data_IF_248387403159
#
_entry.id   IF_248387403159
#
_cell.length_a   1.000
_cell.length_b   1.000
_cell.length_c   1.000
_cell.angle_alpha   90.00
_cell.angle_beta   90.00
_cell.angle_gamma   90.00
#
_symmetry.space_group_name_H-M   'P 1'
#
loop_
_entity.id
_entity.type
_entity.pdbx_description
1 polymer ?
#
# COMPACT_ATOMS: atom_id res chain seq x y z
N UNK A 1 -4.10 17.92 20.08
CA UNK A 1 -4.02 17.55 18.72
C UNK A 1 -3.11 18.03 17.94
N UNK A 2 -2.97 19.35 17.67
CA UNK A 2 -2.21 20.24 17.57
C UNK A 2 -0.79 19.67 17.00
N UNK A 3 -0.27 19.02 18.44
CA UNK A 3 1.30 18.78 18.87
C UNK A 3 1.67 17.50 17.59
N UNK A 4 0.47 16.55 17.75
CA UNK A 4 0.57 15.54 16.70
C UNK A 4 1.19 15.99 15.95
N UNK A 5 0.59 16.65 14.67
CA UNK A 5 1.05 16.91 13.90
C UNK A 5 1.82 17.64 13.23
N UNK A 6 2.81 17.98 14.17
CA UNK A 6 3.78 19.16 13.90
C UNK A 6 4.85 18.09 14.14
N UNK A 7 4.74 16.92 14.28
CA UNK A 7 6.06 15.99 14.16
C UNK A 7 5.74 14.85 13.11
N UNK A 8 4.42 14.52 13.12
CA UNK A 8 4.28 13.48 11.96
C UNK A 8 3.04 13.81 11.28
N UNK A 9 2.76 13.43 9.53
CA UNK A 9 1.85 13.34 8.96
C UNK A 9 0.27 13.03 9.41
N UNK A 10 -0.37 12.97 9.51
CA UNK A 10 -1.97 12.79 10.10
C UNK A 10 -2.02 11.02 9.47
N UNK A 11 -1.80 10.72 8.40
CA UNK A 11 -1.54 9.20 7.93
C UNK A 11 -1.07 8.25 8.63
N UNK A 12 -0.15 8.62 9.20
CA UNK A 12 0.64 7.79 10.52
C UNK A 12 -0.06 7.44 11.71
N UNK A 13 -0.52 8.04 12.25
CA UNK A 13 -1.30 8.21 13.71
C UNK A 13 -2.65 7.70 12.97
N UNK A 14 -3.38 8.42 11.86
CA UNK A 14 -4.97 7.35 11.45
C UNK A 14 -4.63 5.97 11.62
N UNK A 15 -3.47 5.45 10.90
CA UNK A 15 -3.08 4.10 10.51
C UNK A 15 -2.67 3.13 11.77
N UNK A 16 -2.23 4.42 13.10
CA UNK A 16 -1.65 3.12 14.08
C UNK A 16 -3.23 3.18 14.73
N UNK A 17 -3.68 4.28 15.05
CA UNK A 17 -5.29 4.65 15.83
C UNK A 17 -6.01 3.37 15.44
N UNK A 18 -6.34 3.34 14.12
CA UNK A 18 -7.45 2.30 13.35
C UNK A 18 -7.25 1.24 13.64
N UNK A 19 -5.62 1.24 12.92
CA UNK A 19 -4.60 -0.76 13.28
C UNK A 19 -5.09 -1.39 14.61
N UNK A 20 -4.86 -0.06 15.84
CA UNK A 20 -5.03 -0.53 17.21
C UNK A 20 -6.48 -0.11 18.05
N UNK A 21 -7.67 0.14 16.99
CA UNK A 21 -8.52 0.73 17.87
C UNK A 21 -8.94 -0.36 19.32
N UNK A 22 -9.24 -0.35 19.91
CA UNK A 22 -10.13 -0.44 21.89
C UNK A 22 -11.19 -1.38 21.42
N UNK A 23 -11.44 -2.35 20.70
CA UNK A 23 -12.99 -3.25 20.23
C UNK A 23 -13.11 -4.15 21.15
N UNK A 24 -12.47 -4.44 21.73
CA UNK A 24 -12.40 -5.99 22.66
C UNK A 24 -11.83 -5.71 23.64
N UNK A 25 -10.78 -4.51 23.86
CA UNK A 25 -10.22 -4.13 24.90
C UNK A 25 -9.35 -3.26 25.05
N UNK A 26 -8.97 -2.75 25.94
CA UNK A 26 -8.08 -1.35 26.45
C UNK A 26 -6.99 -2.03 25.48
N UNK A 27 -6.41 -0.85 24.69
CA UNK A 27 -5.17 -0.22 23.87
C UNK A 27 -3.96 0.68 24.57
N UNK A 28 -3.20 -0.04 24.93
CA UNK A 28 -2.03 0.94 25.07
C UNK A 28 -0.97 2.04 23.95
N UNK A 29 -1.20 2.98 23.77
CA UNK A 29 -0.10 3.62 23.08
C UNK A 29 1.36 3.65 23.70
N UNK A 30 2.15 3.13 22.86
CA UNK A 30 3.75 3.20 22.99
C UNK A 30 4.23 3.59 21.79
N UNK A 31 5.46 4.44 22.21
CA UNK A 31 6.20 5.16 21.17
C UNK A 31 7.17 3.87 20.35
N UNK A 32 7.17 3.04 20.50
CA UNK A 32 7.97 1.47 20.22
C UNK A 32 6.91 1.00 19.50
N UNK A 33 5.48 0.30 20.20
CA UNK A 33 4.75 0.09 19.16
C UNK A 33 4.52 1.01 17.72
N UNK A 34 3.92 1.97 18.25
CA UNK A 34 3.83 2.78 17.13
C UNK A 34 4.62 2.87 15.65
N UNK A 35 6.31 3.24 16.42
CA UNK A 35 7.22 3.17 15.13
C UNK A 35 7.20 1.94 14.83
N UNK A 36 7.33 0.72 14.90
CA UNK A 36 6.97 -0.20 14.77
C UNK A 36 5.91 -0.90 14.02
N UNK A 37 4.32 -0.47 14.35
CA UNK A 37 3.84 -0.71 13.27
C UNK A 37 3.86 0.76 12.18
N UNK A 38 4.28 1.62 12.06
CA UNK A 38 3.83 2.81 10.87
C UNK A 38 5.28 2.15 10.17
N UNK A 39 6.68 1.93 10.11
CA UNK A 39 7.91 1.13 9.96
C UNK A 39 7.51 0.35 8.98
N UNK A 40 6.93 -0.99 9.52
CA UNK A 40 6.52 -2.08 9.18
C UNK A 40 5.77 -2.27 8.16
N UNK A 41 4.21 -1.64 8.36
CA UNK A 41 3.05 -1.55 8.06
C UNK A 41 3.02 -0.34 6.72
N UNK A 42 3.63 0.66 7.25
CA UNK A 42 3.18 1.68 6.27
C UNK A 42 4.79 1.73 5.27
N UNK A 43 5.91 1.74 5.58
CA UNK A 43 7.14 2.06 4.67
C UNK A 43 7.47 0.99 4.43
N UNK A 44 7.77 -0.23 5.00
CA UNK A 44 8.39 -1.41 4.52
C UNK A 44 7.37 -2.31 3.95
N UNK A 45 6.35 -2.54 4.06
CA UNK A 45 5.01 -3.13 2.56
C UNK A 45 4.37 -1.90 1.95
N UNK A 46 3.53 -1.31 2.09
CA UNK A 46 2.88 -0.10 1.24
C UNK A 46 4.11 0.72 0.40
N UNK A 47 4.74 1.77 1.02
CA UNK A 47 5.63 2.29 0.29
C UNK A 47 6.60 1.58 -0.54
N UNK A 48 7.31 0.70 0.07
CA UNK A 48 8.04 0.02 -0.85
C UNK A 48 8.06 -1.14 -1.92
N UNK A 49 6.72 -1.42 -1.46
CA UNK A 49 5.83 -1.80 -3.00
C UNK A 49 5.85 -0.97 -4.04
N UNK A 50 5.62 0.61 -3.63
CA UNK A 50 5.13 1.37 -4.42
C UNK A 50 6.26 1.35 -5.18
N UNK A 51 7.60 1.72 -4.58
CA UNK A 51 8.67 2.65 -4.47
C UNK A 51 9.44 1.55 -6.06
N UNK A 52 9.30 -0.02 -5.42
CA UNK A 52 9.90 -0.78 -6.07
C UNK A 52 9.18 -0.74 -7.98
N UNK A 53 8.00 -0.85 -7.44
CA UNK A 53 7.12 -1.24 -9.13
C UNK A 53 7.78 0.42 -10.05
N UNK A 54 7.42 1.07 -9.57
CA UNK A 54 7.59 2.37 -9.83
C UNK A 54 8.70 2.76 -10.84
N UNK A 55 9.68 2.69 -9.60
CA UNK A 55 11.37 2.76 -10.02
C UNK A 55 11.69 1.72 -10.83
N UNK A 56 11.18 0.36 -11.02
CA UNK A 56 11.54 -0.28 -11.66
C UNK A 56 10.80 -0.09 -13.21
N UNK A 57 9.38 0.24 -13.35
CA UNK A 57 8.85 0.38 -14.52
C UNK A 57 9.24 1.40 -15.08
N UNK A 58 10.01 2.62 -14.68
CA UNK A 58 10.53 3.84 -15.11
C UNK A 58 12.32 3.51 -15.57
N UNK A 59 12.71 2.54 -14.97
CA UNK A 59 13.92 2.21 -15.50
C UNK A 59 14.12 1.22 -16.64
N UNK A 60 12.78 0.28 -16.76
CA UNK A 60 13.23 -0.19 -17.86
C UNK A 60 12.06 -0.35 -18.94
N UNK A 61 11.11 0.12 -18.90
CA UNK A 61 9.47 0.16 -19.21
C UNK A 61 9.43 1.90 -20.22
N UNK A 62 9.80 2.64 -18.79
CA UNK A 62 9.92 4.15 -18.84
C UNK A 62 8.82 4.32 -18.23
N UNK A 63 7.95 5.80 -18.65
CA UNK A 63 7.00 6.45 -17.37
C UNK A 63 5.60 6.08 -18.29
N UNK A 64 5.24 5.19 -18.77
CA UNK A 64 4.15 4.73 -19.22
C UNK A 64 3.64 3.62 -18.51
N UNK A 65 2.84 2.89 -18.36
CA UNK A 65 2.53 1.64 -18.15
C UNK A 65 2.80 0.70 -19.34
N UNK A 66 3.38 -0.29 -19.05
CA UNK A 66 4.22 -1.59 -20.14
C UNK A 66 3.25 -2.21 -20.94
N UNK A 67 3.23 -2.19 -22.52
CA UNK A 67 2.77 -3.33 -23.17
C UNK A 67 3.62 -4.29 -23.16
N UNK A 68 2.93 -5.36 -23.63
CA UNK A 68 3.11 -6.65 -23.69
C UNK A 68 2.65 -7.51 -22.93
N UNK A 69 3.07 -9.23 -23.80
CA UNK A 69 2.31 -10.25 -22.42
C UNK A 69 1.32 -10.39 -22.47
N UNK A 70 0.88 -11.32 -21.88
CA UNK A 70 -1.22 -11.62 -21.15
C UNK A 70 -0.58 -12.50 -19.75
N UNK A 71 -1.56 -11.88 -19.05
CA UNK A 71 -1.71 -12.36 -17.55
C UNK A 71 -1.32 -14.04 -17.78
N UNK A 72 -0.33 -14.12 -16.79
CA UNK A 72 -0.38 -15.73 -16.98
C UNK A 72 -1.32 -16.68 -15.47
N UNK A 73 -0.58 -17.72 -14.79
CA UNK A 73 -1.16 -18.28 -13.89
C UNK A 73 -0.86 -17.92 -12.83
N UNK A 74 0.20 -17.13 -12.49
CA UNK A 74 0.57 -16.38 -11.36
C UNK A 74 0.49 -15.04 -11.18
N UNK A 75 -0.49 -14.22 -12.36
CA UNK A 75 -1.37 -13.58 -12.11
C UNK A 75 -2.80 -13.27 -11.89
N UNK A 76 -3.31 -14.51 -12.45
CA UNK A 76 -4.76 -15.04 -11.71
C UNK A 76 -5.09 -15.68 -10.96
N UNK A 77 -4.25 -15.94 -10.18
CA UNK A 77 -4.06 -16.72 -9.08
C UNK A 77 -4.23 -15.78 -7.65
N UNK A 78 -3.18 -14.82 -7.70
CA UNK A 78 -2.66 -13.44 -6.86
C UNK A 78 -4.42 -12.41 -7.28
N UNK A 79 -4.68 -12.28 -8.38
CA UNK A 79 -6.34 -11.76 -8.67
C UNK A 79 -7.38 -12.38 -8.21
N UNK A 80 -7.40 -13.84 -8.23
CA UNK A 80 -8.53 -14.27 -7.04
C UNK A 80 -8.08 -14.56 -5.36
N UNK A 81 -6.82 -14.50 -5.25
CA UNK A 81 -6.71 -14.18 -3.87
C UNK A 81 -7.11 -13.02 -3.46
N UNK A 82 -6.56 -11.65 -3.98
CA UNK A 82 -6.75 -10.41 -4.09
C UNK A 82 -8.46 -10.21 -3.84
N UNK A 83 -9.49 -10.82 -4.58
CA UNK A 83 -10.76 -10.87 -4.70
C UNK A 83 -11.76 -11.34 -3.55
N UNK A 84 -10.57 -12.39 -3.17
CA UNK A 84 -11.16 -12.99 -1.47
C UNK A 84 -11.09 -11.98 -0.24
N UNK A 85 -9.72 -11.52 -0.40
CA UNK A 85 -9.80 -10.81 0.67
C UNK A 85 -10.04 -9.11 0.97
N UNK A 86 -10.79 -8.76 -0.56
CA UNK A 86 -11.54 -7.70 -0.77
C UNK A 86 -13.00 -7.70 -0.43
N UNK A 87 -13.44 -9.04 -0.23
CA UNK A 87 -14.73 -9.28 0.32
C UNK A 87 -14.73 -9.31 1.76
N UNK A 88 -13.47 -9.90 2.14
CA UNK A 88 -12.88 -9.90 3.62
C UNK A 88 -13.24 -8.72 4.31
N UNK A 89 -12.43 -7.87 3.94
CA UNK A 89 -12.58 -6.46 3.91
C UNK A 89 -13.40 -5.54 3.87
N UNK A 90 -14.62 -6.00 3.35
CA UNK A 90 -15.80 -4.92 3.10
C UNK A 90 -16.83 -5.62 4.10
N UNK A 91 -16.79 -7.18 4.37
CA UNK A 91 -17.55 -7.53 5.35
C UNK A 91 -16.96 -7.38 6.54
N UNK A 92 -15.58 -6.76 7.16
CA UNK A 92 -15.36 -6.09 8.16
C UNK A 92 -15.88 -4.81 8.39
N UNK A 93 -15.68 -3.70 7.15
CA UNK A 93 -16.18 -2.66 7.22
C UNK A 93 -17.52 -2.26 7.31
N UNK A 94 -18.41 -3.63 7.03
CA UNK A 94 -19.66 -3.11 7.18
C UNK A 94 -20.03 -3.35 8.71
N UNK A 95 -19.01 -4.38 9.52
CA UNK A 95 -19.76 -4.88 10.63
C UNK A 95 -19.09 -3.43 11.43
N UNK A 96 -18.37 -2.80 10.72
CA UNK A 96 -17.53 -1.96 11.89
C UNK A 96 -16.68 -2.35 12.91
N UNK A 97 -15.72 -3.74 12.01
CA UNK A 97 -14.53 -4.44 12.93
C UNK A 97 -13.34 -3.33 12.20
N UNK A 98 -13.15 -2.77 12.80
CA UNK A 98 -12.16 -1.60 12.25
C UNK A 98 -10.33 -2.60 12.30
N UNK A 99 -9.95 -3.15 13.39
CA UNK A 99 -9.13 -3.72 13.15
C UNK A 99 -8.87 -4.59 12.73
N UNK A 100 -9.76 -5.42 12.16
CA UNK A 100 -9.69 -6.41 11.55
C UNK A 100 -9.91 -5.90 10.57
N UNK A 101 -10.56 -4.98 9.91
CA UNK A 101 -10.39 -4.46 8.10
C UNK A 101 -9.10 -3.74 7.74
N UNK A 102 -8.16 -3.50 9.08
CA UNK A 102 -6.87 -2.43 8.92
C UNK A 102 -5.91 -3.66 8.81
N UNK A 103 -6.22 -5.01 9.66
CA UNK A 103 -5.50 -6.49 9.46
C UNK A 103 -5.74 -7.35 7.91
N UNK A 104 -6.57 -7.31 7.31
CA UNK A 104 -6.97 -7.38 5.81
C UNK A 104 -6.21 -6.39 4.62
N UNK A 105 -6.70 -5.64 5.29
CA UNK A 105 -5.87 -4.14 4.10
C UNK A 105 -4.68 -4.34 4.19
N UNK A 106 -4.11 -4.32 5.41
CA UNK A 106 -2.12 -4.82 5.29
C UNK A 106 -2.06 -5.99 4.85
N UNK A 107 -2.48 -7.52 4.89
CA UNK A 107 -2.11 -8.67 3.94
C UNK A 107 -2.50 -8.31 2.71
N UNK A 108 -3.71 -7.38 2.14
CA UNK A 108 -3.49 -7.11 0.60
C UNK A 108 -2.52 -6.23 0.37
N UNK A 109 -2.23 -5.14 0.65
CA UNK A 109 -0.38 -5.21 0.63
C UNK A 109 0.37 -6.22 0.60
N UNK A 110 0.29 -6.81 1.46
CA UNK A 110 0.94 -8.16 1.32
C UNK A 110 1.62 -9.17 0.51
N UNK A 111 0.31 -9.47 -0.03
CA UNK A 111 -0.04 -10.64 -1.18
C UNK A 111 0.68 -9.61 -2.38
N UNK A 112 0.69 -8.32 -2.54
CA UNK A 112 1.15 -7.82 -4.09
C UNK A 112 2.89 -7.61 -3.70
N UNK A 113 3.69 -7.81 -2.67
CA UNK A 113 4.69 -7.67 -2.36
C UNK A 113 5.34 -9.30 -2.58
N UNK A 114 4.60 -10.52 -1.84
CA UNK A 114 5.03 -11.85 -2.06
C UNK A 114 5.06 -12.34 -3.31
N UNK A 115 4.17 -12.04 -4.60
CA UNK A 115 3.89 -12.00 -5.44
C UNK A 115 5.08 -11.27 -6.37
N UNK A 116 5.58 -9.96 -5.86
CA UNK A 116 6.97 -9.31 -6.80
C UNK A 116 7.95 -10.17 -6.27
N UNK A 117 8.20 -10.68 -5.26
CA UNK A 117 9.42 -11.43 -4.69
C UNK A 117 9.34 -13.33 -5.32
N UNK A 118 8.23 -13.14 -5.63
CA UNK A 118 8.21 -14.56 -6.25
C UNK A 118 7.96 -14.75 -7.94
N UNK A 119 7.50 -13.42 -8.29
CA UNK A 119 7.89 -13.33 -9.89
C UNK A 119 8.82 -12.80 -10.66
N UNK A 120 9.38 -12.16 -9.49
CA UNK A 120 11.12 -11.69 -9.47
C UNK A 120 10.78 -10.80 -11.13
N UNK A 121 10.34 -10.19 -11.63
CA UNK A 121 10.29 -9.24 -13.13
C UNK A 121 11.88 -8.59 -13.29
N UNK A 122 12.56 -8.03 -12.29
CA UNK A 122 14.00 -7.35 -12.14
C UNK A 122 14.80 -9.01 -13.13
N UNK A 123 14.50 -9.87 -12.51
CA UNK A 123 15.20 -10.77 -13.41
C UNK A 123 14.52 -11.14 -14.78
N UNK A 124 13.19 -11.44 -14.83
CA UNK A 124 12.56 -12.34 -16.29
C UNK A 124 12.86 -11.29 -16.92
N UNK A 125 13.24 -9.73 -16.82
CA UNK A 125 13.45 -8.73 -17.56
C UNK A 125 14.47 -9.36 -18.43
N UNK A 126 15.48 -9.81 -18.31
CA UNK A 126 16.26 -10.53 -19.25
C UNK A 126 16.24 -11.28 -19.46
N UNK A 127 15.60 -12.09 -19.87
CA UNK A 127 15.07 -13.55 -19.91
C UNK A 127 13.52 -13.23 -21.22
N UNK A 128 12.41 -13.08 -20.34
CA UNK A 128 11.19 -12.13 -21.47
C UNK A 128 10.98 -11.44 -20.86
N UNK A 129 10.94 -9.93 -21.64
CA UNK A 129 10.76 -8.58 -21.65
C UNK A 129 8.86 -8.76 -21.48
N UNK A 130 8.07 -9.28 -22.22
CA UNK A 130 7.15 -9.45 -22.39
C UNK A 130 6.37 -9.91 -21.03
N UNK A 131 6.62 -10.94 -20.22
CA UNK A 131 6.38 -11.55 -19.59
C UNK A 131 6.37 -10.28 -18.20
N UNK A 132 7.74 -9.63 -18.35
CA UNK A 132 7.90 -8.92 -16.55
C UNK A 132 7.03 -7.51 -17.25
N UNK A 133 6.98 -7.29 -18.13
CA UNK A 133 5.79 -6.20 -18.78
C UNK A 133 4.70 -6.61 -18.18
N UNK A 134 3.90 -7.75 -18.31
CA UNK A 134 2.76 -8.06 -17.90
C UNK A 134 2.82 -7.98 -16.37
N UNK A 135 4.06 -8.13 -15.74
CA UNK A 135 3.75 -8.49 -14.25
C UNK A 135 3.82 -7.07 -13.95
N UNK A 136 4.69 -6.15 -14.43
CA UNK A 136 5.11 -4.83 -13.49
C UNK A 136 3.98 -3.64 -14.12
N UNK A 137 2.42 -4.44 -14.95
CA UNK A 137 1.58 -3.46 -15.41
C UNK A 137 0.54 -4.15 -14.41
N UNK A 138 0.08 -5.38 -13.90
CA UNK A 138 -0.69 -5.72 -13.35
C UNK A 138 -0.25 -4.66 -11.56
N UNK A 139 1.28 -5.07 -11.27
CA UNK A 139 1.65 -4.41 -10.25
C UNK A 139 1.52 -3.15 -10.14
N UNK A 140 1.43 -2.16 -11.17
CA UNK A 140 0.97 -0.81 -11.59
C UNK A 140 -0.15 -0.42 -11.24
N UNK A 141 -1.28 -1.63 -11.82
CA UNK A 141 -3.24 -1.76 -11.20
C UNK A 141 -3.13 -1.91 -9.50
N UNK A 142 -2.05 -2.50 -9.02
CA UNK A 142 -2.24 -2.97 -7.33
C UNK A 142 -2.04 -1.43 -7.05
N UNK A 143 -1.61 -0.84 -7.63
CA UNK A 143 -1.15 0.76 -6.45
C UNK A 143 -2.08 1.65 -6.66
N UNK A 144 -3.52 0.82 -7.46
CA UNK A 144 -4.73 2.11 -7.79
C UNK A 144 -5.61 1.73 -6.84
N UNK A 145 -5.37 -0.19 -6.51
CA UNK A 145 -6.33 -0.88 -5.87
C UNK A 145 -6.13 -0.23 -4.87
N UNK A 146 -4.64 -0.24 -4.03
CA UNK A 146 -4.68 -0.35 -2.71
C UNK A 146 -4.53 1.46 -2.60
N UNK A 147 -4.62 2.01 -3.46
CA UNK A 147 -5.00 3.68 -2.62
C UNK A 147 -6.68 3.71 -2.62
N UNK A 148 -7.37 3.11 -3.21
CA UNK A 148 -9.07 3.05 -3.02
C UNK A 148 -9.63 2.57 -1.84
N UNK A 149 -8.72 0.95 -1.12
CA UNK A 149 -8.85 0.68 -0.35
C UNK A 149 -8.51 1.18 1.17
N UNK A 150 -7.21 1.62 0.81
CA UNK A 150 -6.59 2.70 1.83
C UNK A 150 -7.21 3.56 2.32
N UNK A 151 -7.92 4.47 1.12
CA UNK A 151 -8.60 6.02 1.56
C UNK A 151 -9.71 6.10 2.98
N UNK A 152 -10.27 5.09 3.41
CA UNK A 152 -11.07 5.10 4.63
C UNK A 152 -9.72 5.09 6.12
N UNK A 153 -8.33 4.67 5.78
CA UNK A 153 -7.22 4.81 6.93
C UNK A 153 -6.33 5.95 6.70
N UNK A 154 -5.59 6.18 5.38
CA UNK A 154 -4.75 6.97 4.48
C UNK A 154 -4.88 8.13 4.06
N UNK A 155 -5.81 8.66 3.71
CA UNK A 155 -6.73 9.19 2.78
C UNK A 155 -5.47 9.89 2.54
N UNK A 156 -4.82 10.97 2.41
CA UNK A 156 -3.47 11.90 1.74
C UNK A 156 -2.68 10.81 1.06
N UNK A 157 -2.55 9.80 1.52
CA UNK A 157 -1.43 8.94 0.55
C UNK A 157 -2.09 7.98 0.04
N UNK A 158 -3.60 7.60 -0.07
CA UNK A 158 -4.62 7.09 -1.10
C UNK A 158 -4.36 8.49 -2.30
N UNK A 159 -4.43 9.95 -2.32
CA UNK A 159 -4.55 10.56 -3.11
C UNK A 159 -3.34 10.89 -4.11
N UNK A 160 -2.37 10.77 -3.03
CA UNK A 160 -0.77 10.82 -3.77
C UNK A 160 -0.75 9.45 -4.86
N UNK A 161 -1.16 8.44 -4.66
CA UNK A 161 -0.94 7.16 -4.66
C UNK A 161 -1.73 7.12 -6.68
N UNK A 162 -3.03 7.60 -5.99
CA UNK A 162 -4.13 7.89 -7.38
C UNK A 162 -3.13 9.09 -8.28
N UNK A 163 -2.75 10.50 -8.38
CA UNK A 163 -1.91 11.14 -8.62
C UNK A 163 -0.75 10.50 -8.99
N UNK A 164 -0.23 9.33 -8.57
CA UNK A 164 0.86 8.84 -9.41
C UNK A 164 0.30 7.97 -10.06
N UNK A 165 -0.29 7.89 -10.29
CA UNK A 165 -1.04 6.60 -11.26
C UNK A 165 -1.78 7.30 -12.15
N UNK A 166 -1.66 8.67 -12.28
CA UNK A 166 -2.70 9.18 -13.32
C UNK A 166 -3.86 9.14 -13.83
N UNK A 167 -4.33 8.70 -12.20
CA UNK A 167 -5.74 8.07 -12.09
C UNK A 167 -6.48 8.97 -11.41
N UNK A 168 -8.30 9.65 -12.13
CA UNK A 168 -9.13 9.78 -11.47
C UNK A 168 -10.06 9.00 -11.00
N UNK A 169 -10.10 7.41 -11.36
CA UNK A 169 -10.87 6.50 -11.41
C UNK A 169 -11.04 5.76 -9.81
N UNK A 170 -12.03 6.53 -9.28
CA UNK A 170 -11.97 5.77 -7.53
C UNK A 170 -13.01 4.59 -7.32
N UNK A 171 -13.33 3.88 -8.20
CA UNK A 171 -14.47 2.99 -8.60
C UNK A 171 -14.13 1.95 -8.12
N UNK A 172 -14.71 1.21 -6.56
CA UNK A 172 -14.64 0.34 -5.69
C UNK A 172 -14.17 -0.67 -6.36
N UNK A 173 -13.41 -1.82 -6.56
CA UNK A 173 -12.94 -3.05 -7.10
C UNK A 173 -13.42 -4.17 -6.41
N UNK A 174 -14.87 -3.88 -6.59
CA UNK A 174 -16.42 -4.96 -6.33
C UNK A 174 -15.60 -6.02 -7.64
N UNK A 175 -15.06 -6.17 -8.82
CA UNK A 175 -14.33 -6.90 -9.99
C UNK A 175 -12.69 -6.79 -9.56
N UNK A 176 -12.09 -7.41 -9.11
CA UNK A 176 -10.70 -7.00 -8.92
C UNK A 176 -10.06 -7.57 -10.43
N UNK A 177 -10.68 -8.35 -11.36
CA UNK A 177 -10.09 -8.71 -12.33
C UNK A 177 -10.17 -7.96 -13.22
N UNK A 178 -11.33 -6.63 -13.46
CA UNK A 178 -11.26 -5.73 -14.22
C UNK A 178 -10.66 -4.28 -13.38
N UNK A 179 -10.73 -4.40 -12.50
CA UNK A 179 -9.88 -3.26 -11.48
C UNK A 179 -8.30 -3.65 -11.63
N UNK A 180 -7.96 -4.62 -12.01
CA UNK A 180 -7.05 -4.94 -12.06
C UNK A 180 -6.02 -4.58 -13.76
N UNK A 181 -6.92 -4.28 -14.49
CA UNK A 181 -6.72 -3.63 -15.79
C UNK A 181 -7.56 -2.33 -16.19
N UNK A 182 -7.75 -1.40 -15.23
CA UNK A 182 -8.10 0.04 -15.06
C UNK A 182 -7.23 1.03 -15.85
N UNK A 183 -5.23 0.51 -15.71
CA UNK A 183 -4.70 1.08 -15.97
C UNK A 183 -4.05 0.99 -17.36
N UNK A 184 -4.90 1.15 -18.56
CA UNK A 184 -4.09 0.49 -19.86
C UNK A 184 -2.99 0.73 -20.15
N UNK A 185 -1.86 -0.25 -20.64
CA UNK A 185 -0.79 0.31 -21.54
C UNK A 185 -0.76 1.85 -22.55
N UNK A 186 0.02 1.98 -22.18
CA UNK A 186 0.49 3.11 -22.38
C UNK A 186 -0.19 4.66 -22.13
N UNK A 187 -0.99 4.39 -20.98
CA UNK A 187 -1.37 5.50 -19.80
C UNK A 187 0.21 5.89 -19.09
N UNK A 188 -0.03 6.82 -18.74
CA UNK A 188 1.26 7.04 -17.51
C UNK A 188 1.34 7.03 -16.52
N UNK A 189 2.44 7.29 -15.93
CA UNK A 189 2.67 7.09 -14.06
C UNK A 189 3.34 8.06 -14.20
N UNK A 190 3.63 8.93 -12.87
CA UNK A 190 4.82 9.15 -11.95
C UNK A 190 5.34 8.44 -10.81
N UNK A 191 6.50 8.49 -10.28
CA UNK A 191 7.66 7.80 -9.62
C UNK A 191 7.34 8.65 -8.16
N UNK A 192 6.43 8.44 -7.01
CA UNK A 192 6.24 9.59 -6.40
C UNK A 192 7.57 9.29 -5.43
N UNK A 193 7.52 10.57 -4.30
CA UNK A 193 8.68 10.61 -4.16
C UNK A 193 8.60 9.69 -2.54
N UNK A 194 9.36 9.86 -1.43
CA UNK A 194 9.34 8.78 -0.85
C UNK A 194 7.78 9.16 0.32
N UNK A 195 6.61 7.72 -0.03
CA UNK A 195 5.46 7.95 0.39
C UNK A 195 5.51 8.24 2.08
N UNK A 196 6.49 6.97 2.82
CA UNK A 196 6.65 7.25 4.41
C UNK A 196 7.97 7.38 4.56
N UNK A 197 8.47 8.34 5.29
CA UNK A 197 9.67 8.22 6.18
C UNK A 197 9.33 7.56 7.50
N UNK A 198 10.84 6.35 7.64
CA UNK A 198 10.71 5.95 8.82
C UNK A 198 11.00 6.78 9.80
N UNK A 199 10.37 6.30 11.23
CA UNK A 199 10.39 6.61 11.95
C UNK A 199 12.07 6.33 12.99
N UNK A 200 12.74 6.92 13.16
CA UNK A 200 14.29 6.48 13.76
C UNK A 200 13.94 6.20 15.60
N UNK A 201 15.06 5.44 15.76
CA UNK A 201 14.71 5.37 17.34
C UNK A 201 15.13 6.98 18.26
N UNK A 202 16.12 7.45 17.46
CA UNK A 202 15.89 9.02 18.09
C UNK A 202 14.92 9.52 17.95
N UNK A 203 14.06 9.93 17.00
CA UNK A 203 12.84 10.21 17.23
C UNK A 203 11.92 9.66 17.97
N UNK A 204 11.99 8.76 18.27
CA UNK A 204 11.34 7.84 19.19
C UNK A 204 11.51 8.18 20.82
N UNK A 205 12.72 8.19 21.23
CA UNK A 205 13.09 8.79 21.79
C UNK A 205 13.13 9.85 22.53
N UNK A 206 13.12 10.89 21.43
CA UNK A 206 12.79 12.43 21.79
C UNK A 206 11.46 12.71 21.90
N UNK A 207 10.61 12.20 20.79
CA UNK A 207 8.92 12.31 21.28
C UNK A 207 8.78 11.62 22.73
N UNK A 208 10.16 10.61 23.64
CA UNK A 208 8.83 9.84 24.58
C UNK A 208 9.79 10.94 25.83
N UNK A 209 10.17 11.69 25.76
CA UNK A 209 10.97 12.25 26.78
C UNK A 209 9.80 13.61 26.61
N UNK A 210 9.77 14.30 25.70
CA UNK A 210 8.90 15.46 25.18
C UNK A 210 7.50 15.25 25.70
N UNK A 211 7.00 14.24 26.20
CA UNK A 211 5.44 14.32 25.71
C UNK A 211 5.26 12.83 27.25
N UNK A 212 6.36 12.54 28.44
CA UNK A 212 6.39 11.61 29.54
C UNK A 212 5.58 12.38 30.14
N UNK A 213 4.73 13.34 30.19
CA UNK A 213 4.19 14.76 31.21
C UNK A 213 5.34 14.91 32.35
N UNK A 214 5.11 15.74 33.03
CA UNK A 214 5.73 16.12 34.33
C UNK A 214 4.65 15.75 35.69
N UNK A 215 5.34 14.59 36.26
CA UNK A 215 4.67 14.51 37.33
C UNK A 215 4.73 15.54 38.75
#
# INVERSE_FOLDING_TARGET
>A
MDDALDILPADYWRWWLLSHAPESSDSEFTWDNFQSSVNKDLADVLGNFVSRVTKFCRSKFGEEIPAGGDYGQAENSLIDSLASQVKSYEKYMEKIEIRKAASELRAIWALGNEYLQSSAPWSVYKEDEGKAAAQIRLALNLIRIYAILSQPFIPTTSEKLMLAMDCDDWSWPENVLEAANTLIAGSKFTVPEVLFQKISDEECENWRSQFSGTR
#
